data_IF_837762730009
#
_entry.id   IF_837762730009
#
_cell.length_a   1.000
_cell.length_b   1.000
_cell.length_c   1.000
_cell.angle_alpha   90.00
_cell.angle_beta   90.00
_cell.angle_gamma   90.00
#
_symmetry.space_group_name_H-M   'P 1'
#
loop_
_entity.id
_entity.type
_entity.pdbx_description
1 polymer ?
#
# COMPACT_ATOMS: atom_id res chain seq x y z
N UNK A 1 -27.94 -5.91 82.09
CA UNK A 1 -26.52 -4.88 81.96
C UNK A 1 -26.07 -5.20 80.44
N UNK A 2 -26.28 -3.65 79.84
CA UNK A 2 -25.85 -3.61 78.95
C UNK A 2 -24.51 -2.72 78.77
N UNK A 3 -23.15 -2.92 77.75
CA UNK A 3 -22.43 -2.39 78.07
C UNK A 3 -22.10 -1.72 76.31
N UNK A 4 -21.49 -0.42 76.53
CA UNK A 4 -22.08 0.57 75.45
C UNK A 4 -20.57 0.35 74.07
N UNK A 5 -21.57 0.62 72.96
CA UNK A 5 -21.24 0.30 71.77
C UNK A 5 -19.60 1.65 71.63
N UNK A 6 -19.01 0.71 70.49
CA UNK A 6 -17.30 1.93 70.54
C UNK A 6 -18.01 2.45 68.85
N UNK A 7 -18.03 3.62 68.66
CA UNK A 7 -18.24 4.54 67.92
C UNK A 7 -17.12 4.06 66.89
N UNK A 8 -17.10 4.21 65.42
CA UNK A 8 -15.84 3.76 64.24
C UNK A 8 -16.03 5.24 63.86
N UNK A 9 -15.42 5.91 63.37
CA UNK A 9 -14.31 7.48 62.64
C UNK A 9 -15.07 6.86 61.42
N UNK A 10 -15.51 8.11 60.43
CA UNK A 10 -15.63 8.02 59.00
C UNK A 10 -13.77 7.77 58.38
N UNK A 11 -13.40 7.03 57.69
CA UNK A 11 -12.52 6.72 56.77
C UNK A 11 -12.59 7.79 55.90
N UNK A 12 -11.66 8.94 55.85
CA UNK A 12 -11.08 10.05 54.73
C UNK A 12 -11.59 9.00 53.42
N UNK A 13 -12.62 9.32 52.44
CA UNK A 13 -12.27 9.30 50.88
C UNK A 13 -10.92 10.00 50.05
N UNK A 14 -9.89 8.92 49.97
CA UNK A 14 -9.21 9.49 48.56
C UNK A 14 -9.95 9.76 47.63
N UNK A 15 -9.45 11.07 46.80
CA UNK A 15 -9.73 11.63 45.56
C UNK A 15 -8.78 10.93 44.38
N UNK A 16 -9.71 10.62 43.47
CA UNK A 16 -9.24 9.77 42.32
C UNK A 16 -7.61 10.32 41.69
N UNK A 17 -6.78 9.91 41.15
CA UNK A 17 -5.75 10.19 41.39
C UNK A 17 -5.49 10.65 39.62
N UNK A 18 -5.10 12.33 39.34
CA UNK A 18 -4.96 12.58 38.07
C UNK A 18 -4.61 11.34 36.87
N UNK A 19 -5.81 11.29 36.11
CA UNK A 19 -5.04 10.47 34.50
C UNK A 19 -4.57 10.92 33.90
N UNK A 20 -3.41 10.72 33.34
CA UNK A 20 -2.20 11.11 32.91
C UNK A 20 -2.64 11.66 31.88
N UNK A 21 -3.24 13.02 31.45
CA UNK A 21 -3.32 13.70 29.95
C UNK A 21 -1.94 12.87 28.96
N UNK A 22 -2.58 12.33 27.87
CA UNK A 22 -1.31 12.28 26.76
C UNK A 22 -0.60 13.02 26.31
N UNK A 23 1.04 13.29 27.18
CA UNK A 23 1.58 14.44 26.47
C UNK A 23 1.73 14.40 24.72
N UNK A 24 1.61 15.63 24.26
CA UNK A 24 1.97 15.46 22.94
C UNK A 24 3.34 15.17 22.32
N UNK A 25 2.44 14.10 21.59
CA UNK A 25 3.92 13.74 20.63
C UNK A 25 5.22 14.70 20.27
N UNK A 26 6.43 14.55 20.65
CA UNK A 26 7.12 15.38 20.04
C UNK A 26 7.76 15.71 18.62
N UNK A 27 7.93 16.71 18.21
CA UNK A 27 8.00 16.86 16.68
C UNK A 27 8.45 16.21 15.83
N UNK A 28 7.98 15.39 15.15
CA UNK A 28 8.12 14.09 14.14
C UNK A 28 9.72 15.12 13.63
N UNK A 29 10.78 14.32 13.38
CA UNK A 29 11.94 14.82 12.30
C UNK A 29 11.39 15.10 10.95
N UNK A 30 11.08 16.15 10.28
CA UNK A 30 10.77 16.26 8.96
C UNK A 30 12.45 16.16 7.86
N UNK A 31 11.95 16.03 6.57
CA UNK A 31 13.01 15.95 5.69
C UNK A 31 12.32 16.94 4.50
N UNK A 32 13.09 17.96 4.38
CA UNK A 32 12.78 19.12 3.31
C UNK A 32 13.26 18.06 1.66
N UNK A 33 12.15 18.26 1.20
CA UNK A 33 12.22 17.85 -0.73
C UNK A 33 11.94 19.34 -1.44
N UNK A 34 12.83 19.52 -2.03
CA UNK A 34 12.36 20.29 -3.28
C UNK A 34 11.56 19.78 -4.73
N UNK A 35 10.69 20.55 -4.79
CA UNK A 35 9.63 19.78 -6.27
C UNK A 35 10.29 20.16 -7.23
N UNK A 36 10.28 18.85 -8.18
CA UNK A 36 11.01 18.57 -9.63
C UNK A 36 10.02 18.80 -10.93
N UNK A 37 10.56 19.56 -11.64
CA UNK A 37 9.36 19.27 -12.80
C UNK A 37 8.57 18.05 -13.61
N UNK A 38 6.94 18.32 -13.14
CA UNK A 38 6.92 16.96 -13.44
C UNK A 38 6.06 15.84 -12.13
N UNK A 39 6.50 16.78 -10.51
CA UNK A 39 6.08 16.36 -9.05
C UNK A 39 5.00 16.51 -9.31
N UNK A 40 3.99 15.47 -8.43
CA UNK A 40 3.00 15.90 -7.79
C UNK A 40 2.49 15.54 -6.50
N UNK A 41 1.78 16.00 -5.53
CA UNK A 41 1.96 15.66 -4.16
C UNK A 41 1.90 14.55 -3.66
N UNK A 42 1.07 13.59 -4.32
CA UNK A 42 0.94 12.18 -4.83
C UNK A 42 2.13 11.68 -5.14
N UNK A 43 3.12 11.30 -6.10
CA UNK A 43 3.74 11.02 -6.43
C UNK A 43 5.11 11.26 -5.54
N UNK A 44 5.34 12.64 -4.89
CA UNK A 44 6.27 12.71 -4.02
C UNK A 44 6.11 11.79 -2.64
N UNK A 45 4.98 11.69 -2.48
CA UNK A 45 4.14 11.07 -1.02
C UNK A 45 4.53 9.83 -0.93
N UNK A 46 4.15 8.97 -2.25
CA UNK A 46 4.49 7.78 -2.53
C UNK A 46 6.07 7.22 -2.33
N UNK A 47 6.55 8.32 -2.98
CA UNK A 47 8.31 7.72 -3.56
C UNK A 47 8.90 7.95 -1.78
N UNK A 48 8.59 9.00 -1.11
CA UNK A 48 9.11 8.94 0.23
C UNK A 48 8.08 8.45 0.77
N UNK A 49 7.30 7.74 0.98
CA UNK A 49 6.56 6.90 1.72
C UNK A 49 5.99 7.68 2.62
N UNK A 50 5.80 8.74 2.46
CA UNK A 50 5.01 9.85 3.31
C UNK A 50 3.61 10.12 3.49
N UNK A 51 2.97 10.28 4.48
CA UNK A 51 1.62 10.36 4.67
C UNK A 51 0.67 11.49 4.22
N UNK A 52 -0.29 11.69 3.11
CA UNK A 52 0.10 13.04 2.06
C UNK A 52 -0.78 13.87 3.34
N UNK A 53 -1.65 13.54 3.99
CA UNK A 53 -2.19 14.77 4.98
C UNK A 53 -1.09 15.04 5.92
N UNK A 54 -0.58 14.52 6.40
CA UNK A 54 0.77 15.05 7.06
C UNK A 54 1.52 15.87 6.38
N UNK A 55 2.06 15.69 4.80
CA UNK A 55 2.63 16.45 3.80
C UNK A 55 1.92 17.79 3.78
N UNK A 56 0.40 17.71 3.58
CA UNK A 56 -0.57 18.81 3.28
C UNK A 56 -0.39 19.65 4.53
N UNK A 57 -0.66 19.35 5.76
CA UNK A 57 -0.84 19.71 7.06
C UNK A 57 0.75 20.54 7.50
N UNK A 58 1.84 19.94 7.32
CA UNK A 58 3.05 20.06 7.38
C UNK A 58 3.67 21.46 6.76
N UNK A 59 2.90 21.37 5.44
CA UNK A 59 2.91 22.53 4.34
C UNK A 59 1.87 23.49 4.32
N UNK A 60 0.82 23.64 5.28
CA UNK A 60 -0.20 24.26 4.92
C UNK A 60 -0.89 24.34 3.89
N UNK A 61 -1.03 23.09 2.67
CA UNK A 61 -0.88 22.75 1.97
C UNK A 61 -2.89 22.15 1.44
N UNK A 62 -3.49 22.59 0.37
CA UNK A 62 -5.24 21.67 0.35
C UNK A 62 -4.82 20.76 -0.62
N UNK A 63 -5.86 19.48 -0.73
CA UNK A 63 -5.62 18.47 -1.76
C UNK A 63 -5.98 18.87 -3.28
N UNK A 64 -6.32 20.34 -3.67
CA UNK A 64 -6.30 20.89 -4.34
C UNK A 64 -5.12 22.43 -5.00
N UNK A 65 -3.95 22.22 -3.58
CA UNK A 65 -3.36 23.08 -4.14
C UNK A 65 -2.34 22.72 -5.25
N UNK A 66 -1.74 23.09 -6.16
CA UNK A 66 -1.09 23.00 -6.83
C UNK A 66 0.97 23.59 -6.11
N UNK A 67 1.55 22.60 -6.41
CA UNK A 67 2.80 22.68 -6.21
C UNK A 67 3.78 23.18 -7.82
N UNK A 68 4.62 24.08 -7.36
CA UNK A 68 5.40 24.27 -8.49
C UNK A 68 6.96 24.09 -8.45
N UNK A 69 8.01 23.52 -8.96
CA UNK A 69 9.54 22.65 -9.55
C UNK A 69 9.95 23.93 -8.88
N UNK A 70 10.74 23.46 -7.72
CA UNK A 70 11.47 24.22 -7.05
C UNK A 70 11.23 24.87 -5.57
N UNK A 71 9.71 24.55 -4.98
CA UNK A 71 9.28 24.87 -3.92
C UNK A 71 9.52 23.94 -3.00
N UNK A 72 9.94 24.55 -1.77
CA UNK A 72 10.28 23.32 -0.73
C UNK A 72 9.70 22.99 -0.15
N UNK A 73 9.33 21.63 0.14
CA UNK A 73 7.77 21.12 1.18
C UNK A 73 8.78 20.10 2.36
N UNK A 74 8.23 20.65 3.07
CA UNK A 74 8.78 19.43 4.74
C UNK A 74 7.97 18.63 4.73
N UNK A 75 8.66 17.07 4.43
CA UNK A 75 7.76 15.98 4.58
C UNK A 75 8.05 15.45 5.79
N UNK A 76 7.33 15.05 5.91
CA UNK A 76 7.18 14.37 7.40
C UNK A 76 8.41 12.97 7.74
N UNK A 77 9.51 12.79 8.39
CA UNK A 77 10.04 12.00 8.24
C UNK A 77 8.85 10.36 8.60
N UNK A 78 8.65 9.76 7.70
CA UNK A 78 7.95 8.58 7.53
C UNK A 78 8.11 7.76 9.30
N UNK A 79 7.12 8.22 9.85
CA UNK A 79 6.26 7.70 10.83
C UNK A 79 7.66 5.92 10.49
N UNK A 80 8.32 6.17 11.63
CA UNK A 80 8.82 4.34 11.84
C UNK A 80 7.90 4.06 11.56
N UNK A 81 6.75 3.05 10.13
CA UNK A 81 6.32 2.53 9.85
C UNK A 81 7.17 1.49 10.81
N UNK A 82 6.57 1.05 12.31
CA UNK A 82 7.46 0.07 12.94
C UNK A 82 7.44 -1.09 12.07
N UNK A 83 8.73 -1.16 11.43
CA UNK A 83 8.98 -1.71 10.11
C UNK A 83 8.10 -2.77 10.18
N UNK A 84 7.91 -3.21 9.68
CA UNK A 84 7.45 -4.61 9.07
C UNK A 84 8.90 -5.67 9.10
N UNK A 85 9.65 -5.91 10.07
CA UNK A 85 10.78 -6.59 10.02
C UNK A 85 10.21 -8.00 9.61
N UNK A 86 10.58 -7.66 8.05
CA UNK A 86 10.69 -9.02 7.37
C UNK A 86 11.63 -9.92 7.64
N UNK A 87 11.52 -11.16 7.75
CA UNK A 87 12.55 -12.21 8.18
C UNK A 87 13.98 -11.67 7.22
N UNK A 88 14.82 -11.93 7.86
CA UNK A 88 16.09 -11.74 6.83
C UNK A 88 16.17 -12.69 5.56
N UNK A 89 15.54 -13.57 5.19
CA UNK A 89 15.52 -14.66 3.89
C UNK A 89 14.75 -13.69 3.20
N UNK A 90 13.52 -13.19 3.44
CA UNK A 90 13.38 -12.64 2.27
C UNK A 90 13.20 -11.08 2.07
N UNK A 91 14.03 -10.65 2.96
CA UNK A 91 14.89 -9.00 2.81
C UNK A 91 16.24 -9.20 2.11
N UNK A 92 16.79 -10.57 2.06
CA UNK A 92 17.68 -11.00 1.08
C UNK A 92 17.68 -11.81 -0.28
N UNK A 93 16.68 -12.29 -0.34
CA UNK A 93 15.69 -12.47 -1.33
C UNK A 93 15.12 -11.42 -2.52
N UNK A 94 14.95 -10.19 -1.98
CA UNK A 94 14.43 -8.89 -2.50
C UNK A 94 15.38 -8.32 -2.90
N UNK A 95 16.20 -8.39 -1.94
CA UNK A 95 18.28 -7.87 -2.55
C UNK A 95 18.38 -8.38 -4.01
N UNK A 96 18.32 -9.69 -4.09
CA UNK A 96 18.95 -10.30 -5.13
C UNK A 96 18.15 -9.73 -5.90
N UNK A 97 16.33 -10.67 -6.11
CA UNK A 97 15.97 -9.74 -7.26
C UNK A 97 15.72 -8.51 -7.67
N UNK A 98 15.77 -7.37 -7.07
CA UNK A 98 16.25 -5.90 -6.86
C UNK A 98 17.92 -5.70 -7.62
N UNK A 99 18.52 -6.31 -7.77
CA UNK A 99 20.16 -6.62 -8.56
C UNK A 99 19.92 -7.65 -9.81
N UNK A 100 18.96 -8.47 -9.75
CA UNK A 100 18.52 -8.98 -11.12
C UNK A 100 18.04 -8.20 -12.34
N UNK A 101 16.83 -7.60 -11.52
CA UNK A 101 15.99 -6.49 -12.37
C UNK A 101 16.77 -5.42 -12.67
N UNK A 102 17.79 -5.13 -12.27
CA UNK A 102 18.64 -4.19 -12.87
C UNK A 102 19.60 -4.34 -14.26
N UNK A 103 19.62 -5.79 -14.64
CA UNK A 103 20.97 -6.61 -15.00
C UNK A 103 19.73 -6.60 -16.37
N UNK A 104 18.65 -7.10 -16.24
CA UNK A 104 17.28 -7.45 -17.06
C UNK A 104 16.76 -6.69 -18.17
N UNK A 105 16.51 -6.57 -19.42
CA UNK A 105 16.08 -5.59 -20.42
C UNK A 105 14.51 -5.92 -19.70
N UNK A 106 13.60 -4.80 -19.57
CA UNK A 106 12.27 -4.74 -19.35
C UNK A 106 11.49 -3.45 -19.94
N UNK A 107 10.22 -3.87 -20.38
CA UNK A 107 9.63 -3.01 -21.10
C UNK A 107 9.20 -1.88 -20.55
N UNK A 108 9.28 -0.36 -21.07
CA UNK A 108 9.14 1.29 -21.33
C UNK A 108 7.28 1.17 -20.50
N UNK A 109 7.22 1.84 -19.62
CA UNK A 109 5.65 1.81 -18.75
C UNK A 109 4.13 2.22 -20.00
N UNK A 110 4.86 2.41 -21.29
CA UNK A 110 3.68 2.64 -22.19
C UNK A 110 3.45 0.78 -22.97
N UNK A 111 4.57 0.05 -23.03
CA UNK A 111 4.79 -0.95 -23.32
C UNK A 111 4.21 -1.87 -22.50
N UNK A 112 4.20 -1.73 -20.41
CA UNK A 112 3.45 -2.30 -20.09
C UNK A 112 1.82 -2.27 -19.74
N UNK A 113 1.74 -0.87 -20.14
CA UNK A 113 0.57 -0.43 -20.15
C UNK A 113 -0.27 -1.08 -21.17
N UNK A 114 0.24 -1.36 -22.34
CA UNK A 114 -0.58 -2.20 -23.50
C UNK A 114 -0.86 -3.33 -23.27
N UNK A 115 0.44 -3.93 -22.24
CA UNK A 115 0.53 -5.71 -21.75
C UNK A 115 -0.38 -6.05 -21.02
N UNK A 116 -0.97 -4.92 -19.81
CA UNK A 116 -2.04 -5.17 -19.10
C UNK A 116 -3.01 -5.06 -19.14
N UNK A 117 -3.55 -4.57 -20.25
CA UNK A 117 -4.47 -4.37 -20.90
C UNK A 117 -5.14 -5.00 -22.00
N UNK A 118 -4.24 -5.83 -22.69
CA UNK A 118 -4.45 -7.15 -23.91
C UNK A 118 -4.56 -8.04 -22.42
N UNK A 119 -4.00 -8.60 -21.42
CA UNK A 119 -3.87 -9.45 -20.61
C UNK A 119 -5.27 -9.38 -19.45
N UNK A 120 -5.80 -8.32 -19.44
CA UNK A 120 -6.91 -8.08 -18.43
C UNK A 120 -7.85 -8.26 -19.57
N UNK A 121 -7.96 -8.04 -20.77
CA UNK A 121 -9.23 -8.41 -21.63
C UNK A 121 -9.01 -10.48 -21.68
N UNK A 122 -8.06 -11.20 -21.95
CA UNK A 122 -7.96 -12.09 -22.05
C UNK A 122 -8.18 -12.92 -21.10
N UNK A 123 -8.34 -12.42 -19.78
CA UNK A 123 -8.35 -12.65 -18.21
C UNK A 123 -10.18 -12.43 -17.57
N UNK A 124 -10.94 -11.46 -18.63
CA UNK A 124 -12.36 -11.35 -18.46
C UNK A 124 -12.29 -10.27 -17.31
N UNK A 125 -11.28 -9.35 -16.98
CA UNK A 125 -10.90 -8.47 -16.01
C UNK A 125 -10.29 -7.22 -16.77
N UNK A 126 -11.44 -6.53 -15.83
CA UNK A 126 -11.86 -4.44 -16.33
C UNK A 126 -10.34 -4.27 -16.82
N UNK A 127 -9.84 -3.78 -17.80
CA UNK A 127 -8.36 -3.08 -18.17
C UNK A 127 -8.32 -1.73 -17.36
N UNK A 128 -9.15 -1.02 -17.07
CA UNK A 128 -8.69 0.06 -16.35
C UNK A 128 -8.55 -0.22 -14.86
N UNK A 129 -9.13 -1.30 -14.42
CA UNK A 129 -9.13 -1.64 -12.55
C UNK A 129 -7.40 -2.02 -13.00
N UNK A 130 -7.11 -3.28 -13.48
CA UNK A 130 -5.71 -4.03 -13.76
C UNK A 130 -4.95 -2.77 -13.62
N UNK A 131 -4.81 -1.55 -14.49
CA UNK A 131 -4.18 -0.75 -14.79
C UNK A 131 -3.95 0.64 -13.52
N UNK A 132 -4.85 0.69 -13.01
CA UNK A 132 -5.00 1.18 -12.12
C UNK A 132 -4.22 0.82 -10.68
N UNK A 133 -4.47 -0.79 -10.65
CA UNK A 133 -3.93 -1.60 -9.49
C UNK A 133 -2.72 -1.48 -9.82
N UNK A 134 -2.37 -1.63 -10.97
CA UNK A 134 -0.18 -2.09 -11.26
C UNK A 134 0.03 -0.12 -11.23
N UNK A 135 -0.63 0.77 -11.63
CA UNK A 135 0.02 1.92 -11.33
C UNK A 135 0.19 2.15 -10.08
N UNK A 136 -0.42 2.26 -9.06
CA UNK A 136 -0.71 1.97 -7.75
C UNK A 136 0.55 1.50 -7.15
N UNK A 137 0.61 -0.03 -7.51
CA UNK A 137 1.68 -0.79 -6.92
C UNK A 137 2.80 -0.32 -7.24
N UNK A 138 3.38 -0.32 -8.57
CA UNK A 138 4.78 0.38 -9.22
C UNK A 138 5.01 1.84 -9.97
N UNK A 139 3.84 2.10 -10.15
CA UNK A 139 4.05 3.39 -11.93
C UNK A 139 4.36 2.51 -12.58
N UNK A 140 3.72 1.33 -13.07
CA UNK A 140 4.19 0.59 -14.41
C UNK A 140 5.50 0.11 -14.37
N UNK A 141 6.21 -0.01 -13.15
CA UNK A 141 7.84 -0.05 -13.41
C UNK A 141 8.11 -1.53 -13.20
N UNK A 142 8.64 -2.38 -14.17
CA UNK A 142 8.93 -3.85 -13.13
C UNK A 142 10.18 -4.13 -12.42
N UNK A 143 11.21 -3.16 -12.20
CA UNK A 143 12.12 -2.79 -12.00
C UNK A 143 11.86 -2.90 -10.07
N UNK A 144 10.62 -2.31 -10.22
CA UNK A 144 10.48 -2.02 -8.47
C UNK A 144 9.94 -3.50 -7.91
N UNK A 145 11.02 -3.70 -6.42
CA UNK A 145 10.90 -5.04 -5.67
C UNK A 145 10.95 -4.18 -4.08
N UNK A 146 10.01 -4.80 -3.13
CA UNK A 146 9.76 -4.11 -2.04
C UNK A 146 10.13 -5.01 -1.14
N UNK A 147 10.93 -4.53 0.04
CA UNK A 147 11.08 -5.28 1.19
C UNK A 147 10.52 -6.41 1.26
N UNK A 148 9.49 -6.82 1.14
CA UNK A 148 8.72 -7.62 1.52
C UNK A 148 8.88 -8.56 0.65
N UNK A 149 9.52 -8.65 -0.63
CA UNK A 149 10.01 -9.38 -2.00
C UNK A 149 8.70 -9.27 -2.70
N UNK A 150 7.69 -8.69 -3.02
CA UNK A 150 6.73 -7.94 -3.88
C UNK A 150 7.76 -7.41 -5.24
N UNK A 151 7.26 -8.13 -5.86
CA UNK A 151 8.19 -7.99 -7.39
C UNK A 151 7.22 -7.44 -8.46
N UNK A 152 8.09 -6.78 -9.18
CA UNK A 152 7.31 -6.28 -10.58
C UNK A 152 6.31 -5.27 -10.58
N UNK A 153 5.85 -5.15 -11.95
CA UNK A 153 4.57 -4.06 -12.20
C UNK A 153 3.27 -4.60 -10.97
N UNK A 154 3.20 -5.47 -11.11
CA UNK A 154 1.69 -5.98 -10.00
C UNK A 154 2.08 -5.69 -8.90
N UNK A 155 3.25 -6.02 -7.90
CA UNK A 155 4.08 -6.18 -6.73
C UNK A 155 3.71 -8.25 -6.45
N UNK A 156 3.96 -8.47 -7.04
CA UNK A 156 3.88 -10.19 -7.04
C UNK A 156 4.38 -10.57 -6.05
N UNK A 157 4.31 -11.06 -4.83
CA UNK A 157 5.09 -12.24 -4.06
C UNK A 157 5.55 -13.52 -4.71
N UNK A 158 6.37 -14.15 -4.20
CA UNK A 158 6.55 -15.64 -4.75
C UNK A 158 5.73 -16.62 -4.63
N UNK A 159 4.90 -16.44 -3.22
CA UNK A 159 3.92 -17.14 -2.78
C UNK A 159 2.71 -16.97 -3.95
N UNK A 160 2.44 -15.89 -4.21
CA UNK A 160 1.44 -15.37 -4.92
C UNK A 160 1.54 -15.81 -5.79
N UNK A 161 2.99 -15.75 -6.79
CA UNK A 161 3.20 -16.55 -8.16
C UNK A 161 3.12 -17.85 -8.29
N UNK A 162 3.92 -18.38 -7.19
CA UNK A 162 3.16 -20.35 -7.13
C UNK A 162 2.08 -20.51 -6.87
N UNK A 163 1.21 -19.90 -6.39
CA UNK A 163 -0.41 -19.99 -6.51
C UNK A 163 -0.82 -19.96 -7.83
N UNK A 164 -0.51 -18.60 -8.46
CA UNK A 164 -1.34 -18.58 -9.77
C UNK A 164 -0.44 -19.60 -10.93
N UNK A 165 0.29 -19.83 -10.88
CA UNK A 165 0.87 -20.96 -11.59
C UNK A 165 0.15 -22.73 -11.04
N UNK A 166 -0.14 -22.71 -9.75
CA UNK A 166 -1.10 -23.70 -9.94
C UNK A 166 -2.33 -23.73 -10.59
N UNK A 167 -3.12 -22.45 -9.97
CA UNK A 167 -4.39 -21.67 -10.79
C UNK A 167 -4.63 -21.97 -12.37
N UNK A 168 -3.10 -21.90 -13.02
CA UNK A 168 -3.03 -22.07 -14.27
C UNK A 168 -2.98 -22.96 -14.76
N UNK A 169 -2.86 -24.02 -13.91
CA UNK A 169 -2.22 -25.43 -14.43
C UNK A 169 -0.55 -25.54 -14.42
N UNK A 170 0.18 -24.65 -14.70
CA UNK A 170 1.00 -24.97 -15.53
C UNK A 170 2.34 -25.46 -14.75
N UNK A 171 2.91 -26.40 -15.87
CA UNK A 171 3.45 -27.16 -15.34
C UNK A 171 4.96 -27.11 -14.65
N UNK A 172 5.25 -25.30 -14.16
CA UNK A 172 6.65 -24.56 -13.99
C UNK A 172 5.70 -23.53 -13.18
N UNK A 173 6.38 -22.82 -12.29
CA UNK A 173 6.15 -21.12 -11.95
C UNK A 173 6.48 -20.41 -12.63
N UNK A 174 5.70 -19.28 -12.67
CA UNK A 174 6.05 -17.89 -13.52
C UNK A 174 7.19 -17.25 -13.16
N UNK A 175 8.40 -16.69 -13.71
CA UNK A 175 9.24 -15.75 -13.73
C UNK A 175 8.49 -14.72 -13.09
N UNK A 176 8.37 -14.02 -12.18
CA UNK A 176 7.76 -12.82 -11.45
C UNK A 176 8.85 -11.69 -11.78
N UNK A 177 10.09 -12.21 -12.36
CA UNK A 177 11.02 -11.29 -13.25
C UNK A 177 11.19 -10.92 -14.64
N UNK A 178 10.14 -11.35 -15.28
CA UNK A 178 9.40 -11.21 -16.73
C UNK A 178 8.56 -10.34 -16.22
N UNK A 179 8.22 -9.42 -17.21
CA UNK A 179 7.10 -8.64 -16.88
C UNK A 179 5.93 -9.06 -17.36
N UNK A 180 5.56 -9.94 -18.65
CA UNK A 180 4.53 -11.14 -18.99
C UNK A 180 3.95 -11.49 -17.89
N UNK A 181 4.80 -12.40 -17.53
CA UNK A 181 4.43 -13.41 -16.19
C UNK A 181 4.27 -12.59 -14.84
N UNK A 182 4.80 -11.27 -14.64
CA UNK A 182 4.20 -10.86 -13.36
C UNK A 182 2.95 -10.02 -13.69
N UNK A 183 2.65 -9.35 -14.77
CA UNK A 183 1.44 -9.12 -15.36
C UNK A 183 0.17 -9.88 -15.21
N UNK A 184 0.50 -11.55 -16.15
CA UNK A 184 -0.27 -12.80 -15.80
C UNK A 184 -0.76 -12.96 -14.23
N UNK A 185 0.32 -13.05 -13.49
CA UNK A 185 -0.06 -13.24 -11.99
C UNK A 185 -0.56 -12.27 -11.30
N UNK A 186 -0.66 -10.99 -11.62
CA UNK A 186 -1.57 -9.96 -10.91
C UNK A 186 -3.00 -9.62 -11.75
N UNK A 187 -3.17 -10.24 -13.22
CA UNK A 187 -4.57 -9.97 -13.21
C UNK A 187 -5.07 -11.40 -13.14
N UNK A 188 -4.63 -12.39 -13.56
CA UNK A 188 -4.98 -13.90 -12.51
C UNK A 188 -5.61 -13.76 -11.18
N UNK A 189 -4.92 -12.99 -10.44
CA UNK A 189 -5.33 -13.13 -9.29
C UNK A 189 -6.46 -11.95 -8.82
N UNK A 190 -6.58 -10.66 -9.54
CA UNK A 190 -7.75 -10.20 -9.42
C UNK A 190 -8.69 -10.54 -10.33
N UNK A 191 -8.73 -11.43 -11.59
CA UNK A 191 -9.51 -12.30 -12.40
C UNK A 191 -10.49 -13.46 -10.79
N UNK A 192 -9.35 -13.89 -9.72
CA UNK A 192 -10.13 -14.80 -9.01
C UNK A 192 -11.18 -13.93 -7.77
N UNK A 193 -10.25 -12.46 -7.60
CA UNK A 193 -10.43 -11.47 -6.92
C UNK A 193 -12.08 -11.44 -7.24
N UNK A 194 -12.21 -10.73 -8.70
CA UNK A 194 -13.68 -10.72 -9.51
C UNK A 194 -14.80 -11.94 -9.10
N UNK A 195 -14.45 -12.72 -9.21
CA UNK A 195 -14.96 -13.88 -8.75
C UNK A 195 -15.63 -14.29 -7.54
N UNK A 196 -14.77 -13.91 -6.57
CA UNK A 196 -15.16 -14.12 -5.22
C UNK A 196 -15.57 -13.27 -4.12
N UNK A 197 -15.15 -12.01 -4.43
CA UNK A 197 -15.52 -10.73 -4.05
C UNK A 197 -16.94 -10.38 -4.03
N UNK A 198 -17.85 -9.21 -2.94
CA UNK A 198 -18.76 -9.17 -2.80
C UNK A 198 -19.36 -8.08 -3.75
N UNK A 199 -18.22 -7.31 -3.51
CA UNK A 199 -18.23 -5.68 -4.17
C UNK A 199 -16.57 -5.31 -5.05
N UNK A 200 -16.54 -4.43 -5.63
CA UNK A 200 -15.27 -3.28 -6.39
C UNK A 200 -14.76 -3.41 -5.25
N UNK A 201 -15.15 -2.18 -4.46
CA UNK A 201 -14.38 -2.36 -3.23
C UNK A 201 -13.78 -3.83 -2.41
N UNK A 202 -14.09 -4.30 -2.20
CA UNK A 202 -13.93 -5.95 -1.88
C UNK A 202 -12.50 -6.65 -2.60
N UNK A 203 -12.81 -6.41 -3.85
CA UNK A 203 -11.43 -7.22 -5.27
C UNK A 203 -10.11 -6.01 -4.81
N UNK A 204 -10.27 -4.96 -4.55
CA UNK A 204 -9.17 -4.01 -4.61
C UNK A 204 -8.82 -4.08 -3.43
N UNK A 205 -9.56 -4.21 -2.09
CA UNK A 205 -9.69 -4.84 -1.14
C UNK A 205 -8.30 -6.02 -1.00
N UNK A 206 -8.92 -6.85 -1.25
CA UNK A 206 -8.30 -7.87 -1.23
C UNK A 206 -7.41 -8.65 -1.61
N UNK A 207 -7.13 -7.49 -2.67
CA UNK A 207 -5.36 -7.49 -3.66
C UNK A 207 -4.57 -6.90 -2.42
N UNK A 208 -4.84 -5.76 -2.02
CA UNK A 208 -3.88 -5.21 -1.17
C UNK A 208 -3.55 -6.07 0.47
N UNK A 209 -4.86 -6.34 1.07
CA UNK A 209 -4.87 -6.64 2.53
C UNK A 209 -5.41 -8.61 2.48
N UNK A 210 -5.35 -8.81 1.35
CA UNK A 210 -5.97 -9.89 1.50
C UNK A 210 -6.99 -10.58 1.38
N UNK A 211 -8.28 -11.11 1.03
CA UNK A 211 -9.69 -10.94 0.62
C UNK A 211 -10.32 -11.43 1.96
N UNK A 212 -9.23 -12.50 2.44
CA UNK A 212 -10.30 -13.13 4.05
C UNK A 212 -9.75 -12.77 5.17
N UNK A 213 -8.47 -11.54 5.12
CA UNK A 213 -8.40 -10.56 6.21
C UNK A 213 -8.95 -9.46 5.79
N UNK A 214 -9.33 -9.17 4.93
CA UNK A 214 -10.71 -8.35 4.47
C UNK A 214 -12.43 -8.75 5.13
N UNK A 215 -12.54 -9.77 5.16
CA UNK A 215 -13.93 -10.51 5.15
C UNK A 215 -13.70 -10.70 6.98
N UNK A 216 -12.75 -11.20 7.37
CA UNK A 216 -12.56 -10.98 8.85
C UNK A 216 -12.50 -10.09 9.67
N UNK A 217 -11.72 -9.19 9.52
CA UNK A 217 -11.06 -8.08 10.04
C UNK A 217 -11.87 -6.09 9.40
N UNK A 218 -12.53 -6.42 8.66
CA UNK A 218 -12.80 -5.51 7.74
C UNK A 218 -11.39 -4.58 6.90
N UNK A 219 -11.76 -3.74 6.07
CA UNK A 219 -10.80 -2.67 5.88
C UNK A 219 -9.71 -2.01 6.68
N UNK A 220 -8.48 -2.26 7.10
CA UNK A 220 -8.12 -1.72 7.54
C UNK A 220 -7.56 0.09 7.04
N UNK A 221 -7.09 0.77 7.63
CA UNK A 221 -6.86 2.31 7.08
C UNK A 221 -6.31 2.66 6.36
N UNK A 222 -5.42 1.86 6.31
CA UNK A 222 -4.11 2.25 4.86
C UNK A 222 -5.30 1.53 3.61
N UNK A 223 -5.78 -0.02 3.66
CA UNK A 223 -6.38 0.05 2.83
C UNK A 223 -7.72 0.29 2.45
N UNK A 224 -8.58 1.78 2.84
CA UNK A 224 -9.26 2.10 2.96
C UNK A 224 -8.77 3.24 1.84
N UNK A 225 -7.39 3.43 2.50
CA UNK A 225 -6.82 5.00 1.33
C UNK A 225 -6.21 3.89 0.18
N UNK A 226 -5.92 3.41 0.64
CA UNK A 226 -5.40 2.10 -0.90
C UNK A 226 -6.72 2.05 -2.10
N UNK A 227 -7.92 1.68 -1.70
CA UNK A 227 -9.31 1.41 -2.07
C UNK A 227 -9.70 2.89 -2.93
N UNK A 228 -9.19 3.37 -2.40
CA UNK A 228 -10.12 5.07 -2.73
C UNK A 228 -8.69 6.13 -4.16
N UNK A 229 -7.74 5.41 -3.61
CA UNK A 229 -6.73 5.61 -4.58
C UNK A 229 -6.58 4.76 -5.92
N UNK A 230 -7.16 3.91 -5.85
CA UNK A 230 -7.09 2.93 -6.83
C UNK A 230 -8.51 2.94 -7.80
N UNK A 231 -9.65 3.46 -7.26
CA UNK A 231 -10.61 4.19 -7.77
C UNK A 231 -10.72 5.28 -8.49
N UNK A 232 -9.95 5.85 -7.83
CA UNK A 232 -9.64 7.33 -8.62
C UNK A 232 -8.85 7.15 -9.79
N UNK A 233 -7.86 6.63 -9.78
CA UNK A 233 -7.07 5.69 -10.56
C UNK A 233 -7.54 5.24 -12.29
N UNK A 234 -8.54 4.30 -11.29
CA UNK A 234 -9.39 3.37 -12.98
C UNK A 234 -10.89 4.62 -13.36
N UNK A 235 -10.86 5.46 -12.78
CA UNK A 235 -11.99 6.52 -13.09
C UNK A 235 -10.86 7.22 -14.13
N UNK A 236 -9.21 7.47 -13.84
CA UNK A 236 -8.91 8.19 -15.20
C UNK A 236 -8.64 7.24 -16.17
N UNK A 237 -8.03 5.80 -16.45
CA UNK A 237 -7.57 5.08 -17.30
C UNK A 237 -8.97 4.59 -17.54
N UNK A 238 -9.59 4.60 -17.43
CA UNK A 238 -11.48 4.18 -18.37
C UNK A 238 -11.50 5.35 -19.40
N UNK A 239 -11.16 6.65 -18.77
CA UNK A 239 -11.07 7.63 -19.88
C UNK A 239 -9.91 7.87 -20.91
N UNK A 240 -8.80 6.82 -21.10
CA UNK A 240 -7.71 6.62 -22.14
C UNK A 240 -7.46 5.10 -22.57
N UNK A 241 -8.17 4.30 -22.31
CA UNK A 241 -8.29 3.27 -23.15
C UNK A 241 -9.60 2.99 -23.75
#
# INVERSE_FOLDING_TARGET
TAAPGKTATPRKSAAPSNATRPRPASPSATTPYVVKKGDTLIDICTRHHADLRAVLALNHLRMSSVIWPGQRLLLPASPANPQKTYPPAVVAASDVNRRALTKRKVPSPGQVKVMIAATARKHGVDPALALAIAYQESRLNQRTVSSANAIGVMQITPSVGKWVSSVLGLGKPLDLLDAQDNITAGVVLLAVLTETADTEPQIIAGYYQGLSSVRKNGMLNDTRRYVANVQTLRSRFAKTL
#
